data_IF_818348263615
#
_entry.id   IF_818348263615
#
_cell.length_a   1.000
_cell.length_b   1.000
_cell.length_c   1.000
_cell.angle_alpha   90.00
_cell.angle_beta   90.00
_cell.angle_gamma   90.00
#
_symmetry.space_group_name_H-M   'P 1'
#
loop_
_entity.id
_entity.type
_entity.pdbx_description
1 polymer ?
#
# COMPACT_ATOMS: atom_id res chain seq x y z
N UNK A 1 17.91 -30.25 7.53
CA UNK A 1 17.01 -29.32 7.59
C UNK A 1 15.51 -30.00 7.62
N UNK A 2 14.54 -30.06 8.67
CA UNK A 2 13.36 -30.82 8.21
C UNK A 2 12.71 -29.96 7.78
N UNK A 3 11.89 -30.13 6.71
CA UNK A 3 10.48 -29.50 5.79
C UNK A 3 9.98 -29.33 6.52
N UNK A 4 9.91 -29.82 7.88
CA UNK A 4 8.72 -28.94 8.69
C UNK A 4 9.39 -27.96 9.38
N UNK A 5 10.45 -27.46 9.48
CA UNK A 5 11.14 -25.95 9.86
C UNK A 5 11.02 -25.04 8.68
N UNK A 6 10.86 -25.50 7.54
CA UNK A 6 10.63 -24.10 6.60
C UNK A 6 8.80 -24.15 6.29
N UNK A 7 8.01 -25.21 6.48
CA UNK A 7 6.45 -24.58 6.60
C UNK A 7 6.20 -24.11 8.57
N UNK A 8 7.13 -23.89 9.31
CA UNK A 8 7.31 -23.11 10.25
C UNK A 8 7.19 -21.76 9.54
N UNK A 9 8.79 -21.62 9.39
CA UNK A 9 8.93 -20.28 9.13
C UNK A 9 7.85 -19.65 7.85
N UNK A 10 7.66 -20.46 7.14
CA UNK A 10 6.41 -19.56 6.25
C UNK A 10 4.93 -19.01 6.81
N UNK A 11 4.89 -19.82 7.88
CA UNK A 11 3.37 -19.74 8.78
C UNK A 11 3.59 -18.39 9.16
N UNK A 12 4.90 -18.15 9.90
CA UNK A 12 5.56 -17.26 11.12
C UNK A 12 5.27 -16.32 9.94
N UNK A 13 5.71 -16.12 8.95
CA UNK A 13 6.41 -14.47 7.99
C UNK A 13 4.53 -14.35 7.29
N UNK A 14 3.95 -15.31 7.15
CA UNK A 14 2.28 -15.14 6.99
C UNK A 14 1.62 -14.47 7.85
N UNK A 15 1.55 -14.70 9.54
CA UNK A 15 0.96 -14.03 10.46
C UNK A 15 1.52 -12.96 10.70
N UNK A 16 2.87 -12.86 10.84
CA UNK A 16 3.40 -11.02 10.68
C UNK A 16 2.82 -10.02 9.94
N UNK A 17 2.68 -10.88 8.42
CA UNK A 17 2.11 -9.65 7.11
C UNK A 17 0.94 -9.76 7.31
N UNK A 18 -0.12 -10.51 7.48
CA UNK A 18 -1.68 -10.39 8.15
C UNK A 18 -1.72 -9.37 9.68
N UNK A 19 -1.00 -9.73 10.55
CA UNK A 19 -1.39 -8.76 11.41
C UNK A 19 -0.05 -7.33 11.27
N UNK A 20 0.30 -6.73 10.76
CA UNK A 20 0.60 -5.32 10.34
C UNK A 20 -0.79 -4.18 9.10
N UNK A 21 -0.82 -5.97 8.46
CA UNK A 21 -2.18 -5.17 7.63
C UNK A 21 -3.52 -4.80 8.27
N UNK A 22 -3.69 -5.92 9.44
CA UNK A 22 -4.90 -5.40 10.28
C UNK A 22 -4.89 -4.31 11.05
N UNK A 23 -3.42 -3.96 11.52
CA UNK A 23 -3.11 -2.93 11.99
C UNK A 23 -3.28 -1.75 11.86
N UNK A 24 -2.87 -1.63 10.12
CA UNK A 24 -2.79 -0.22 9.43
C UNK A 24 -4.19 0.01 8.96
N UNK A 25 -4.93 -1.13 9.20
CA UNK A 25 -6.46 -1.06 8.62
C UNK A 25 -7.23 -0.19 9.72
N UNK A 26 -6.76 -0.87 10.78
CA UNK A 26 -7.35 -0.54 12.00
C UNK A 26 -6.92 0.91 12.68
N UNK A 27 -6.06 1.35 12.02
CA UNK A 27 -5.36 2.64 11.76
C UNK A 27 -5.86 3.92 11.19
N UNK A 28 -6.36 3.40 10.02
CA UNK A 28 -6.57 4.43 9.17
C UNK A 28 -8.13 4.76 9.11
N UNK A 29 -9.16 3.11 9.97
CA UNK A 29 -10.34 3.28 10.08
C UNK A 29 -10.82 4.55 11.27
N UNK A 30 -9.74 4.01 12.34
CA UNK A 30 -10.03 4.80 13.81
C UNK A 30 -9.69 6.06 13.42
N UNK A 31 -8.81 6.99 12.58
CA UNK A 31 -8.88 7.93 11.87
C UNK A 31 -10.13 8.80 11.38
N UNK A 32 -10.68 7.47 10.31
CA UNK A 32 -11.87 8.23 9.87
C UNK A 32 -12.95 8.34 10.59
N UNK A 33 -13.30 7.47 11.77
CA UNK A 33 -14.02 8.02 13.05
C UNK A 33 -13.57 8.97 13.62
N UNK A 34 -12.13 9.46 14.04
CA UNK A 34 -12.15 10.47 15.03
C UNK A 34 -12.14 11.82 14.06
N UNK A 35 -12.03 11.77 12.90
CA UNK A 35 -12.81 12.99 11.68
C UNK A 35 -14.36 12.92 11.83
N UNK A 36 -14.65 11.99 11.97
CA UNK A 36 -16.45 12.01 11.78
C UNK A 36 -16.91 12.20 13.21
N UNK A 37 -16.27 12.46 14.36
CA UNK A 37 -17.02 12.91 15.44
C UNK A 37 -16.05 14.32 15.78
N UNK A 38 -15.46 14.49 14.99
CA UNK A 38 -14.82 16.20 14.94
C UNK A 38 -15.37 16.82 14.14
N UNK A 39 -16.44 16.65 13.34
CA UNK A 39 -16.94 17.32 12.38
C UNK A 39 -18.35 16.84 12.75
N UNK A 40 -19.13 16.48 13.38
CA UNK A 40 -19.90 16.38 14.67
C UNK A 40 -19.90 17.19 15.53
N UNK A 41 -19.30 17.59 16.62
CA UNK A 41 -18.78 18.86 17.61
C UNK A 41 -18.68 19.87 16.55
N UNK A 42 -17.44 19.95 15.38
CA UNK A 42 -18.12 21.30 14.66
C UNK A 42 -19.27 21.59 14.51
N UNK A 43 -20.08 20.90 13.97
CA UNK A 43 -21.29 21.25 13.49
C UNK A 43 -22.17 21.63 14.59
N UNK A 44 -22.55 20.96 16.06
CA UNK A 44 -22.97 21.44 17.18
C UNK A 44 -22.52 23.34 17.77
N UNK A 45 -20.99 23.19 17.43
CA UNK A 45 -20.71 24.47 17.73
C UNK A 45 -20.81 25.27 17.16
N UNK A 46 -21.02 25.02 15.83
CA UNK A 46 -21.29 26.17 14.71
C UNK A 46 -23.18 26.10 15.05
N UNK A 47 -23.83 25.13 15.50
CA UNK A 47 -25.88 25.26 15.96
C UNK A 47 -25.78 26.72 17.05
N UNK A 48 -24.56 25.64 18.07
CA UNK A 48 -24.59 26.72 19.10
C UNK A 48 -24.13 28.22 18.89
N UNK A 49 -23.29 28.87 18.12
CA UNK A 49 -22.81 29.99 17.56
C UNK A 49 -24.12 30.71 17.01
N UNK A 50 -24.84 30.22 16.29
CA UNK A 50 -25.88 30.63 15.46
C UNK A 50 -26.68 31.05 16.48
N UNK A 51 -27.12 30.47 17.34
CA UNK A 51 -28.42 30.73 18.52
C UNK A 51 -27.87 31.86 19.28
N UNK A 52 -26.45 31.79 19.30
CA UNK A 52 -26.18 32.82 20.81
C UNK A 52 -26.01 34.21 19.62
N UNK A 53 -25.81 34.03 18.00
CA UNK A 53 -25.38 35.10 17.16
C UNK A 53 -27.11 35.66 17.35
N UNK A 54 -28.24 35.37 16.90
CA UNK A 54 -29.39 35.60 16.64
C UNK A 54 -29.37 36.17 18.13
N UNK A 55 -29.30 35.48 19.36
CA UNK A 55 -29.74 35.82 21.00
C UNK A 55 -29.14 37.37 21.00
N UNK A 56 -28.03 37.49 20.75
CA UNK A 56 -26.89 39.05 20.91
C UNK A 56 -28.04 40.26 19.66
N UNK A 57 -27.99 39.31 18.23
CA UNK A 57 -28.84 40.29 17.54
C UNK A 57 -30.47 40.72 18.06
N UNK A 58 -30.83 39.76 18.69
CA UNK A 58 -32.04 40.35 18.90
C UNK A 58 -32.60 40.66 20.33
N UNK A 59 -31.14 41.41 21.35
CA UNK A 59 -31.02 41.94 22.34
C UNK A 59 -32.07 40.42 23.90
N UNK A 60 -31.79 39.33 23.35
CA UNK A 60 -32.57 38.15 24.30
C UNK A 60 -30.89 38.30 25.40
N UNK A 61 -31.27 37.72 26.96
CA UNK A 61 -30.30 37.61 27.43
C UNK A 61 -30.60 36.15 27.77
N UNK A 62 -29.97 35.72 27.73
CA UNK A 62 -29.60 34.32 28.51
C UNK A 62 -30.33 33.76 29.60
N UNK A 63 -30.84 32.56 30.05
CA UNK A 63 -31.55 32.06 31.02
C UNK A 63 -30.59 32.04 32.43
N UNK A 64 -29.30 31.81 32.58
CA UNK A 64 -28.63 32.00 32.86
C UNK A 64 -27.81 33.27 33.29
N UNK A 65 -28.23 34.56 32.70
CA UNK A 65 -27.25 35.66 33.06
C UNK A 65 -26.13 35.84 32.38
N UNK A 66 -26.02 34.86 31.75
CA UNK A 66 -23.85 34.81 31.26
C UNK A 66 -24.18 36.18 29.82
N UNK A 67 -22.77 36.75 29.65
CA UNK A 67 -22.69 37.39 29.39
C UNK A 67 -22.96 36.72 27.16
N UNK A 68 -23.81 37.03 26.37
CA UNK A 68 -23.89 36.56 25.51
C UNK A 68 -22.43 36.59 24.54
N UNK A 69 -21.99 37.67 24.36
CA UNK A 69 -20.47 37.94 23.81
C UNK A 69 -19.55 37.42 24.28
N UNK A 70 -19.46 36.84 25.56
CA UNK A 70 -18.30 35.80 26.01
C UNK A 70 -18.48 34.47 25.57
N UNK A 71 -20.00 33.99 25.81
CA UNK A 71 -20.19 32.87 25.16
C UNK A 71 -19.84 32.35 23.67
N UNK A 72 -19.84 33.96 22.68
CA UNK A 72 -19.69 34.00 21.53
C UNK A 72 -18.04 33.74 21.28
N UNK A 73 -17.52 34.33 22.15
CA UNK A 73 -16.08 33.84 21.91
C UNK A 73 -15.50 32.59 22.46
N UNK A 74 -16.20 32.26 23.58
CA UNK A 74 -15.71 30.80 23.95
C UNK A 74 -16.04 29.80 23.36
N UNK A 75 -16.95 30.10 21.79
CA UNK A 75 -17.62 29.00 21.23
C UNK A 75 -17.21 29.17 19.63
N UNK A 76 -15.84 30.31 19.55
CA UNK A 76 -15.34 30.69 18.36
C UNK A 76 -14.01 30.10 19.21
N UNK A 77 -13.33 30.14 19.88
CA UNK A 77 -12.25 29.17 20.34
C UNK A 77 -12.03 28.12 20.12
N UNK A 78 -12.99 27.52 20.68
CA UNK A 78 -13.67 25.79 20.42
C UNK A 78 -13.38 25.08 19.78
N UNK A 79 -14.04 26.34 18.39
CA UNK A 79 -14.45 26.37 16.99
C UNK A 79 -13.14 26.02 16.11
N UNK A 80 -12.12 26.58 16.84
CA UNK A 80 -10.89 27.21 15.84
C UNK A 80 -10.27 25.50 15.95
N UNK A 81 -9.83 25.04 17.61
CA UNK A 81 -10.01 24.28 18.30
C UNK A 81 -9.78 22.85 17.11
N UNK A 82 -11.49 23.04 17.51
CA UNK A 82 -11.87 22.22 16.68
C UNK A 82 -11.32 21.34 14.87
N UNK A 83 -11.40 22.55 13.99
CA UNK A 83 -10.93 22.68 12.96
C UNK A 83 -9.28 22.71 12.57
N UNK A 84 -8.88 23.01 13.59
CA UNK A 84 -7.15 22.17 13.83
C UNK A 84 -7.15 21.03 14.09
N UNK A 85 -7.90 20.17 14.74
CA UNK A 85 -8.01 19.09 15.23
C UNK A 85 -8.05 18.16 13.77
N UNK A 86 -9.67 18.63 13.08
CA UNK A 86 -9.90 17.90 11.65
C UNK A 86 -8.82 17.99 10.75
N UNK A 87 -7.61 19.12 10.66
CA UNK A 87 -6.71 19.19 9.75
C UNK A 87 -5.75 18.92 10.13
N UNK A 88 -5.25 18.17 11.49
CA UNK A 88 -4.02 17.28 11.85
C UNK A 88 -4.28 15.95 11.80
N UNK A 89 -6.02 15.37 11.81
CA UNK A 89 -6.40 14.20 11.24
C UNK A 89 -6.30 14.06 9.83
N UNK A 90 -6.66 15.06 9.34
CA UNK A 90 -6.84 14.57 7.55
C UNK A 90 -5.28 14.51 7.16
N UNK A 91 -4.41 14.93 7.19
CA UNK A 91 -3.39 15.03 7.08
C UNK A 91 -2.78 13.52 7.50
N UNK A 92 -2.55 12.94 8.42
CA UNK A 92 -2.72 11.94 9.14
C UNK A 92 -2.86 10.99 8.31
N UNK A 93 -4.47 11.10 7.52
CA UNK A 93 -5.22 10.33 6.64
C UNK A 93 -4.41 10.02 5.87
N UNK A 94 -4.20 11.36 5.19
CA UNK A 94 -3.42 11.50 4.00
C UNK A 94 -1.78 10.61 3.57
N UNK A 95 -1.38 10.92 5.04
CA UNK A 95 0.39 10.50 5.01
C UNK A 95 -0.16 8.56 4.89
N UNK A 96 -0.97 8.12 6.03
CA UNK A 96 -0.87 6.63 5.76
C UNK A 96 -1.68 6.39 4.57
N UNK A 97 -2.17 7.06 4.06
CA UNK A 97 -2.64 6.72 2.08
C UNK A 97 -1.84 6.52 1.58
N UNK A 98 -1.03 7.43 1.51
CA UNK A 98 0.88 7.79 0.63
C UNK A 98 1.60 6.82 1.53
N UNK A 99 1.53 6.20 1.99
CA UNK A 99 2.59 5.50 2.81
C UNK A 99 2.06 3.91 2.28
N UNK A 100 1.08 3.76 2.25
CA UNK A 100 0.46 2.66 1.76
C UNK A 100 0.27 2.24 0.19
N UNK A 101 0.46 3.59 -0.21
CA UNK A 101 0.10 3.49 -2.04
C UNK A 101 2.05 3.10 -2.57
N UNK A 102 2.76 3.69 -1.32
CA UNK A 102 3.85 3.69 -1.82
C UNK A 102 4.61 2.39 -1.79
N UNK A 103 4.02 1.85 -0.47
CA UNK A 103 4.85 0.18 -0.44
C UNK A 103 4.18 -0.43 -1.56
N UNK A 104 2.74 -0.72 -1.98
CA UNK A 104 2.08 -1.30 -3.33
C UNK A 104 3.20 -0.90 -4.09
N UNK A 105 3.38 0.15 -4.98
CA UNK A 105 3.97 0.02 -5.40
C UNK A 105 5.76 -0.38 -5.75
N UNK A 106 6.10 -0.60 -4.53
CA UNK A 106 7.68 -1.15 -4.33
C UNK A 106 7.25 -2.37 -4.63
N UNK A 107 6.15 -3.03 -4.11
CA UNK A 107 5.80 -4.32 -3.88
C UNK A 107 5.42 -4.84 -5.64
N UNK A 108 4.96 -4.06 -6.17
CA UNK A 108 4.96 -4.35 -7.59
C UNK A 108 6.13 -4.15 -8.36
N UNK A 109 6.97 -3.33 -8.54
CA UNK A 109 8.23 -3.24 -8.74
C UNK A 109 9.11 -4.47 -8.39
N UNK A 110 9.34 -5.28 -7.25
CA UNK A 110 9.63 -6.16 -6.86
C UNK A 110 8.99 -7.27 -7.30
N UNK A 111 8.02 -7.70 -7.54
CA UNK A 111 7.62 -8.79 -8.66
C UNK A 111 8.15 -8.47 -9.64
N UNK A 112 7.93 -7.38 -10.28
CA UNK A 112 8.43 -7.61 -11.78
C UNK A 112 10.16 -7.94 -12.17
N UNK A 113 10.86 -7.16 -11.37
CA UNK A 113 12.35 -7.88 -11.00
C UNK A 113 12.29 -9.03 -10.92
N UNK A 114 11.66 -9.94 -9.79
CA UNK A 114 11.33 -11.32 -10.03
C UNK A 114 11.01 -12.12 -10.98
N UNK A 115 10.25 -11.56 -11.60
CA UNK A 115 9.74 -12.01 -12.93
C UNK A 115 10.65 -11.81 -14.02
N UNK A 116 11.29 -11.02 -14.16
CA UNK A 116 12.36 -10.66 -15.37
C UNK A 116 13.56 -11.17 -14.81
N UNK A 117 14.56 -11.42 -13.55
CA UNK A 117 15.18 -12.44 -13.03
C UNK A 117 14.87 -13.86 -13.62
N UNK A 118 13.84 -14.42 -13.32
CA UNK A 118 13.12 -15.77 -13.64
C UNK A 118 12.96 -15.59 -15.27
N UNK A 119 13.32 -15.12 -16.19
CA UNK A 119 12.99 -15.30 -17.84
C UNK A 119 14.50 -15.30 -17.69
N UNK A 120 15.23 -14.19 -17.18
CA UNK A 120 16.39 -14.07 -17.78
C UNK A 120 17.24 -15.32 -17.27
N UNK A 121 16.95 -16.58 -16.40
CA UNK A 121 17.56 -17.63 -15.98
C UNK A 121 17.30 -18.61 -17.31
N UNK A 122 15.90 -18.79 -17.78
CA UNK A 122 15.67 -19.69 -18.63
C UNK A 122 15.91 -19.09 -20.40
N UNK A 123 16.74 -18.25 -20.87
CA UNK A 123 16.86 -18.01 -21.54
C UNK A 123 18.79 -18.46 -21.88
N UNK A 124 19.11 -18.78 -20.86
CA UNK A 124 20.54 -19.03 -20.84
C UNK A 124 20.82 -21.04 -21.18
N UNK A 125 19.43 -21.38 -20.21
CA UNK A 125 19.25 -22.90 -20.38
C UNK A 125 18.96 -23.27 -22.04
N UNK A 126 18.41 -21.89 -23.02
CA UNK A 126 17.92 -22.49 -24.03
C UNK A 126 19.06 -22.39 -25.00
N UNK A 127 20.00 -21.34 -24.91
CA UNK A 127 21.28 -21.13 -25.57
C UNK A 127 22.48 -22.51 -25.13
N UNK A 128 22.31 -23.09 -24.50
CA UNK A 128 23.47 -24.17 -23.97
C UNK A 128 22.44 -25.48 -24.87
N UNK A 129 21.34 -25.68 -24.75
CA UNK A 129 20.51 -26.65 -25.41
C UNK A 129 20.96 -26.81 -27.23
N UNK A 130 20.68 -25.52 -27.58
CA UNK A 130 21.06 -24.97 -28.58
C UNK A 130 22.56 -25.67 -29.50
N UNK A 131 23.93 -24.73 -28.49
CA UNK A 131 25.18 -25.47 -28.48
C UNK A 131 25.10 -26.65 -28.73
N UNK A 132 24.50 -27.47 -28.05
CA UNK A 132 24.96 -29.19 -27.81
C UNK A 132 24.27 -29.56 -29.14
N UNK A 133 23.22 -29.09 -29.44
CA UNK A 133 22.38 -29.51 -30.75
C UNK A 133 23.13 -29.80 -31.34
N UNK A 134 23.76 -28.76 -32.28
CA UNK A 134 24.42 -27.81 -32.95
C UNK A 134 26.20 -29.03 -33.20
N UNK A 135 26.14 -28.74 -32.05
CA UNK A 135 27.60 -29.72 -31.81
C UNK A 135 27.11 -31.57 -32.60
N UNK A 136 26.23 -31.75 -31.93
CA UNK A 136 25.72 -33.02 -32.05
C UNK A 136 25.64 -33.04 -33.57
N UNK A 137 24.85 -32.14 -34.18
CA UNK A 137 24.59 -32.03 -35.93
C UNK A 137 25.68 -31.87 -36.69
N UNK A 138 27.14 -31.40 -36.15
CA UNK A 138 28.21 -31.35 -36.71
C UNK A 138 28.99 -33.06 -36.87
N UNK A 139 28.74 -33.78 -35.57
CA UNK A 139 29.22 -34.69 -36.03
C UNK A 139 28.41 -35.51 -36.38
N UNK A 140 27.10 -35.69 -36.55
CA UNK A 140 26.57 -36.90 -37.72
C UNK A 140 27.03 -36.21 -38.92
N UNK A 141 26.86 -35.06 -39.16
CA UNK A 141 27.20 -34.93 -40.59
C UNK A 141 28.54 -35.23 -41.06
N UNK A 142 29.63 -35.24 -39.90
CA UNK A 142 31.39 -35.71 -40.38
C UNK A 142 31.10 -37.37 -40.59
N UNK A 143 30.30 -37.76 -39.77
CA UNK A 143 29.93 -39.45 -39.98
C UNK A 143 29.90 -39.99 -40.88
N UNK A 144 28.62 -38.85 -41.34
CA UNK A 144 27.67 -39.16 -42.95
C UNK A 144 28.83 -39.19 -44.05
N UNK A 145 29.84 -37.60 -44.17
CA UNK A 145 30.30 -37.72 -44.92
C UNK A 145 32.21 -38.62 -45.67
N UNK A 146 32.26 -39.44 -43.87
CA UNK A 146 33.04 -40.31 -44.03
C UNK A 146 32.16 -41.60 -44.54
N UNK A 147 31.20 -41.79 -44.08
CA UNK A 147 30.81 -43.25 -44.47
C UNK A 147 30.37 -43.69 -46.01
N UNK A 148 30.10 -42.04 -46.60
CA UNK A 148 29.81 -41.82 -47.99
C UNK A 148 31.29 -41.95 -49.15
N UNK A 149 32.50 -41.71 -48.64
CA UNK A 149 33.49 -41.11 -48.94
C UNK A 149 34.40 -43.23 -49.31
N UNK A 150 34.07 -43.46 -47.91
CA UNK A 150 33.76 -45.14 -47.85
C UNK A 150 33.53 -46.07 -48.67
N UNK A 151 32.08 -45.98 -49.06
CA UNK A 151 31.07 -46.68 -50.27
C UNK A 151 31.85 -45.98 -51.37
N UNK A 152 32.45 -44.85 -51.50
CA UNK A 152 32.82 -44.51 -52.71
C UNK A 152 33.97 -44.89 -53.54
N UNK A 153 34.93 -45.15 -52.46
CA UNK A 153 36.02 -45.74 -52.77
C UNK A 153 36.15 -47.17 -52.28
N UNK A 154 35.12 -47.84 -52.52
CA UNK A 154 35.04 -49.42 -52.42
C UNK A 154 34.31 -50.06 -53.69
N UNK A 155 33.91 -49.14 -54.75
CA UNK A 155 33.79 -49.17 -55.95
C UNK A 155 34.58 -49.15 -57.34
#
# INVERSE_FOLDING_TARGET
MSKWDDFKSGISSLAGKTANKTRELTGAASIKIKIANKEADRDREYKLLGKLTYAKLKNISLSDGEDVTARISETLERLDGILLDIKSLKQQEAEIRSNKEAEKAARAEERRAKEEAEYADDDDYDEVIMDQFNAARKEANAEYEKAKQAAEDAL
#
